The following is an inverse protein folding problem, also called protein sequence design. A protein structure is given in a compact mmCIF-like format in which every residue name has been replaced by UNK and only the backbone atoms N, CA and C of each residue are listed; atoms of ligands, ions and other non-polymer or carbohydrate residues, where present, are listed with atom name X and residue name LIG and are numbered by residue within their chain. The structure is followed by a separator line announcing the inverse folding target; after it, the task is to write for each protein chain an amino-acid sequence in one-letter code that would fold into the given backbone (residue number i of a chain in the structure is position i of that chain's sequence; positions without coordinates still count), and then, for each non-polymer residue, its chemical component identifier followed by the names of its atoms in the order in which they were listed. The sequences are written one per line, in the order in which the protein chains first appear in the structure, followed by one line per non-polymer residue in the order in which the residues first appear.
data_IF_678905479113
#
_entry.id   IF_678905479113
#
_cell.length_a   1.000
_cell.length_b   1.000
_cell.length_c   1.000
_cell.angle_alpha   90.00
_cell.angle_beta   90.00
_cell.angle_gamma   90.00
#
_symmetry.space_group_name_H-M   'P 1'
#
loop_
_entity.id
_entity.type
_entity.pdbx_description
1 polymer ?
#
# COMPACT_ATOMS: atom_id res chain seq x y z
N UNK A 1 21.72 -2.33 24.24
CA UNK A 1 20.20 -1.63 23.91
C UNK A 1 20.27 -1.28 22.53
N UNK A 2 19.18 -1.77 21.60
CA UNK A 2 19.54 -0.52 20.04
C UNK A 2 18.32 0.22 20.67
N UNK A 3 18.38 0.98 19.74
CA UNK A 3 17.83 2.43 20.03
C UNK A 3 16.74 2.25 19.61
N UNK A 4 15.65 2.77 20.12
CA UNK A 4 14.30 3.33 20.04
C UNK A 4 14.37 3.64 18.38
N UNK A 5 13.37 3.36 17.51
CA UNK A 5 13.48 4.21 16.28
C UNK A 5 11.75 3.45 15.84
N UNK A 6 10.84 5.07 16.17
CA UNK A 6 9.72 4.76 15.79
C UNK A 6 9.55 4.52 14.60
N UNK A 7 8.88 3.64 13.87
CA UNK A 7 8.86 2.65 12.88
C UNK A 7 7.47 2.90 12.40
N UNK A 8 6.97 3.66 13.17
CA UNK A 8 5.36 4.30 12.52
C UNK A 8 4.95 5.60 13.09
N UNK A 9 3.95 6.18 11.61
CA UNK A 9 3.53 7.43 11.94
C UNK A 9 2.40 7.33 11.91
N UNK A 10 1.62 8.16 12.54
CA UNK A 10 -0.24 8.27 13.24
C UNK A 10 -0.89 7.45 11.79
N UNK A 11 -0.28 7.76 10.66
CA UNK A 11 -1.14 6.89 9.44
C UNK A 11 -0.30 6.20 8.64
N UNK A 12 0.28 5.01 9.19
CA UNK A 12 0.89 3.80 8.31
C UNK A 12 0.53 2.80 7.18
N UNK A 13 1.19 3.09 6.39
CA UNK A 13 0.97 1.85 4.83
C UNK A 13 2.30 1.05 4.94
N UNK A 14 1.78 -0.56 4.71
CA UNK A 14 3.55 -1.48 4.97
C UNK A 14 4.44 -1.07 3.87
N UNK A 15 4.13 -0.88 2.84
CA UNK A 15 5.19 -0.51 1.83
C UNK A 15 5.86 0.79 1.76
N UNK A 16 5.18 1.68 2.15
CA UNK A 16 5.97 3.04 1.85
C UNK A 16 6.48 3.50 3.52
N UNK A 17 6.12 2.53 4.58
CA UNK A 17 6.63 3.35 5.89
C UNK A 17 7.56 2.43 5.63
N UNK A 18 8.18 1.02 5.49
CA UNK A 18 9.03 0.62 5.42
C UNK A 18 9.92 0.64 4.18
N UNK A 19 9.94 1.01 3.05
CA UNK A 19 10.53 2.04 2.18
C UNK A 19 11.29 3.33 2.37
N UNK A 20 10.33 4.09 3.34
CA UNK A 20 10.72 5.71 4.13
C UNK A 20 11.65 5.06 5.64
N UNK A 21 11.94 4.39 6.28
CA UNK A 21 12.65 3.61 7.00
C UNK A 21 13.93 3.02 5.96
N UNK A 22 13.93 2.46 5.11
CA UNK A 22 14.91 1.90 4.37
C UNK A 22 15.78 2.76 3.18
N UNK A 23 14.98 4.07 3.38
CA UNK A 23 15.69 5.36 2.14
C UNK A 23 16.16 5.77 3.51
N UNK A 24 15.79 6.80 4.31
CA UNK A 24 16.44 7.36 5.91
C UNK A 24 17.84 6.69 6.24
N UNK A 25 17.61 4.91 6.40
CA UNK A 25 18.52 4.48 6.89
C UNK A 25 20.09 4.59 5.88
N UNK A 26 19.56 4.83 4.42
CA UNK A 26 20.96 4.38 3.15
C UNK A 26 21.00 6.00 3.26
N UNK A 27 20.34 6.78 3.75
CA UNK A 27 21.18 8.62 3.44
C UNK A 27 20.63 9.11 2.38
N UNK A 28 19.40 8.16 1.67
CA UNK A 28 18.38 9.15 0.64
C UNK A 28 17.73 10.69 1.31
N UNK A 29 17.82 11.55 0.84
CA UNK A 29 16.99 12.61 0.68
C UNK A 29 16.24 12.88 0.01
N UNK A 30 14.86 13.57 -0.40
CA UNK A 30 14.41 14.23 -1.30
C UNK A 30 14.72 14.95 -1.31
N UNK A 31 15.53 15.71 -2.56
CA UNK A 31 15.69 16.14 -3.57
C UNK A 31 14.95 17.99 -3.76
N UNK A 32 13.76 17.82 -3.35
CA UNK A 32 12.42 18.86 -3.39
C UNK A 32 12.72 19.46 -1.74
N UNK A 33 13.22 18.79 -1.28
CA UNK A 33 13.13 19.76 0.71
C UNK A 33 14.65 19.64 1.07
N UNK A 34 15.51 18.68 0.17
CA UNK A 34 16.78 18.23 1.31
C UNK A 34 16.94 17.50 2.80
N UNK A 35 15.53 17.29 3.21
CA UNK A 35 15.33 16.12 3.95
C UNK A 35 15.12 15.06 4.21
N UNK A 36 15.21 14.16 5.07
CA UNK A 36 15.13 12.49 4.53
C UNK A 36 13.22 12.44 3.61
N UNK A 37 12.94 11.97 3.27
CA UNK A 37 11.54 10.77 2.51
C UNK A 37 10.72 10.97 4.00
N UNK A 38 9.12 11.66 3.79
CA UNK A 38 8.71 11.48 4.48
C UNK A 38 7.45 9.99 3.93
N UNK A 39 6.55 9.19 5.17
CA UNK A 39 6.29 8.43 4.73
C UNK A 39 4.69 8.85 3.49
N UNK A 40 4.21 9.71 3.95
CA UNK A 40 3.33 10.70 3.21
C UNK A 40 3.43 10.63 1.58
N UNK A 41 5.20 11.30 1.42
CA UNK A 41 5.48 11.61 0.00
C UNK A 41 5.52 10.13 -0.61
N UNK A 42 6.18 9.25 0.09
CA UNK A 42 6.57 8.05 -1.04
C UNK A 42 5.21 7.29 -1.53
N UNK A 43 4.21 7.44 -0.03
CA UNK A 43 2.75 6.95 -0.45
C UNK A 43 2.15 7.30 -1.41
N UNK A 44 2.37 9.04 -1.77
CA UNK A 44 2.00 9.44 -2.61
C UNK A 44 2.18 9.27 -3.98
N UNK A 45 3.72 9.69 -4.23
CA UNK A 45 4.63 9.12 -5.11
C UNK A 45 4.58 7.60 -5.88
N UNK A 46 3.97 6.71 -5.35
CA UNK A 46 3.59 5.33 -5.19
C UNK A 46 2.20 5.17 -6.17
N UNK A 47 1.18 6.27 -5.98
CA UNK A 47 0.04 6.63 -7.03
C UNK A 47 -1.05 6.74 -6.07
N UNK A 48 -0.51 6.73 -4.73
CA UNK A 48 -1.47 7.31 -3.76
C UNK A 48 -2.58 6.47 -3.16
N UNK A 49 -3.73 6.44 -2.99
CA UNK A 49 -4.79 6.19 -2.16
C UNK A 49 -5.82 5.49 -4.06
N UNK A 50 -6.58 4.65 -3.79
CA UNK A 50 -7.31 3.68 -4.50
C UNK A 50 -8.50 2.90 -4.04
N UNK A 51 -9.13 2.32 -4.83
CA UNK A 51 -10.43 1.26 -4.36
C UNK A 51 -10.43 0.27 -5.18
N UNK A 52 -10.71 -0.89 -4.54
CA UNK A 52 -10.64 -2.30 -5.27
C UNK A 52 -11.69 -2.84 -4.63
N UNK A 53 -12.55 -3.71 -4.99
CA UNK A 53 -13.67 -4.76 -4.22
C UNK A 53 -13.62 -5.82 -5.09
N UNK A 54 -13.26 -7.24 -4.33
CA UNK A 54 -13.87 -8.52 -4.91
C UNK A 54 -14.16 -9.52 -4.04
N UNK A 55 -15.62 -9.93 -4.56
CA UNK A 55 -16.18 -11.34 -3.90
C UNK A 55 -15.67 -12.71 -4.24
N UNK A 56 -15.10 -13.53 -3.80
CA UNK A 56 -15.25 -14.89 -4.81
C UNK A 56 -16.05 -15.73 -3.91
N UNK A 57 -16.73 -16.60 -4.52
CA UNK A 57 -17.67 -17.67 -4.11
C UNK A 57 -17.27 -19.16 -4.28
N UNK A 58 -16.64 -19.71 -3.66
CA UNK A 58 -16.39 -21.15 -3.43
C UNK A 58 -17.48 -21.81 -2.73
N UNK A 59 -17.42 -23.36 -2.89
CA UNK A 59 -18.36 -24.05 -2.86
C UNK A 59 -19.59 -24.30 -1.24
N UNK A 60 -18.27 -23.74 -0.08
CA UNK A 60 -18.68 -23.71 1.19
C UNK A 60 -18.11 -22.81 2.32
N UNK A 61 -17.28 -21.39 1.30
CA UNK A 61 -17.05 -20.08 2.00
C UNK A 61 -17.04 -19.15 0.61
N UNK A 62 -17.09 -17.95 1.45
CA UNK A 62 -17.13 -16.63 0.41
C UNK A 62 -16.01 -16.10 1.03
N UNK A 63 -15.21 -14.97 -0.20
CA UNK A 63 -14.52 -14.17 0.38
C UNK A 63 -14.51 -12.95 0.01
N UNK A 64 -14.39 -11.68 0.61
CA UNK A 64 -14.46 -10.58 0.02
C UNK A 64 -12.87 -9.78 0.13
N UNK A 65 -12.56 -9.46 -0.68
CA UNK A 65 -11.60 -8.51 -0.29
C UNK A 65 -11.75 -6.99 -1.21
N UNK A 66 -10.75 -5.89 0.08
CA UNK A 66 -10.77 -4.17 -0.44
C UNK A 66 -9.71 -4.19 -0.49
N UNK A 67 -9.10 -3.59 -1.46
CA UNK A 67 -7.80 -2.35 -1.29
C UNK A 67 -7.59 -1.35 -1.21
N UNK A 68 -7.36 -0.17 -0.75
CA UNK A 68 -7.90 1.44 -0.52
C UNK A 68 -6.73 2.09 -0.92
N UNK A 69 -5.64 1.52 -1.44
CA UNK A 69 -4.18 2.24 -1.99
C UNK A 69 -4.39 1.88 -3.03
N UNK A 70 -3.80 2.82 -4.59
CA UNK A 70 -3.10 2.57 -5.53
C UNK A 70 -3.02 0.85 -5.67
N UNK A 71 -4.09 0.10 -6.78
CA UNK A 71 -3.80 -1.34 -7.15
C UNK A 71 -5.15 -1.65 -8.26
N UNK A 72 -4.42 -2.12 -9.37
CA UNK A 72 -3.50 -3.20 -9.65
C UNK A 72 -2.61 -2.91 -10.29
N UNK A 73 -1.61 -1.86 -9.21
CA UNK A 73 -0.58 -0.88 -9.90
C UNK A 73 0.95 -1.29 -9.42
N UNK A 74 1.92 -1.30 -9.89
CA UNK A 74 3.07 -1.06 -9.71
C UNK A 74 3.47 -0.42 -8.20
N UNK A 75 2.98 -0.65 -7.17
CA UNK A 75 2.75 0.26 -6.17
C UNK A 75 4.37 0.51 -5.55
N UNK A 76 5.20 -0.28 -5.00
CA UNK A 76 6.49 -0.24 -4.82
C UNK A 76 7.33 0.24 -5.74
N UNK A 77 7.51 -0.49 -7.07
CA UNK A 77 8.08 -0.09 -8.17
C UNK A 77 8.13 1.80 -8.67
N UNK A 78 6.92 2.38 -8.12
CA UNK A 78 6.58 3.63 -8.54
C UNK A 78 7.38 4.37 -7.45
N UNK A 79 6.92 4.10 -6.17
CA UNK A 79 7.57 5.07 -4.86
C UNK A 79 8.91 5.15 -5.59
N UNK A 80 9.49 4.17 -5.78
CA UNK A 80 11.26 3.84 -5.79
C UNK A 80 11.73 4.08 -6.66
N UNK A 81 11.17 4.05 -8.18
CA UNK A 81 11.44 4.90 -9.51
C UNK A 81 11.09 6.61 -9.27
N UNK A 82 9.51 6.71 -8.74
CA UNK A 82 9.13 8.44 -9.01
C UNK A 82 10.06 8.65 -7.70
N UNK A 83 10.70 8.56 -6.46
CA UNK A 83 11.97 9.31 -5.37
C UNK A 83 13.05 9.44 -5.97
N UNK A 84 13.41 9.33 -7.38
CA UNK A 84 14.73 9.29 -7.63
C UNK A 84 15.57 8.18 -7.00
N UNK A 85 15.39 7.28 -5.99
CA UNK A 85 16.26 6.76 -5.08
C UNK A 85 17.03 5.67 -5.84
N UNK A 86 18.38 5.37 -5.69
CA UNK A 86 18.86 4.60 -6.66
C UNK A 86 18.99 3.14 -6.01
N UNK A 87 17.98 1.93 -6.27
CA UNK A 87 17.47 0.85 -6.15
C UNK A 87 17.90 -0.22 -7.26
N UNK A 88 19.07 -1.15 -6.49
CA UNK A 88 19.66 -2.23 -7.24
C UNK A 88 18.17 -2.99 -6.95
N UNK A 89 17.28 -3.40 -7.72
CA UNK A 89 16.01 -4.65 -7.49
C UNK A 89 16.75 -6.01 -8.52
N UNK A 90 16.36 -6.88 -7.85
CA UNK A 90 16.76 -8.41 -8.42
C UNK A 90 16.15 -9.61 -7.87
N UNK A 91 15.81 -10.55 -8.66
CA UNK A 91 15.87 -11.79 -8.78
C UNK A 91 16.62 -13.18 -9.14
N UNK A 92 16.30 -14.07 -8.66
CA UNK A 92 16.84 -15.48 -9.03
C UNK A 92 16.22 -16.82 -8.34
N UNK A 93 16.34 -17.76 -9.42
CA UNK A 93 15.74 -18.92 -8.55
C UNK A 93 16.85 -19.54 -7.93
N UNK A 94 17.92 -19.19 -7.68
CA UNK A 94 18.74 -19.94 -6.37
C UNK A 94 18.68 -19.26 -5.06
N UNK A 95 18.52 -20.45 -4.30
CA UNK A 95 18.53 -19.39 -2.42
C UNK A 95 20.02 -19.64 -2.09
N UNK A 96 21.22 -19.88 -2.72
CA UNK A 96 22.47 -19.81 -2.40
C UNK A 96 23.12 -18.40 -3.23
N UNK A 97 22.50 -18.26 -3.89
CA UNK A 97 23.28 -17.05 -4.73
C UNK A 97 22.03 -15.71 -4.21
N UNK A 98 20.73 -15.47 -4.15
CA UNK A 98 20.20 -15.02 -3.13
C UNK A 98 20.91 -14.81 -1.30
N UNK A 99 21.09 -15.83 -1.41
CA UNK A 99 21.78 -15.34 0.25
C UNK A 99 23.18 -14.57 0.24
N UNK A 100 23.66 -14.96 -0.91
CA UNK A 100 24.97 -14.46 -1.18
C UNK A 100 25.46 -12.84 -1.46
N UNK A 101 23.70 -12.54 -2.10
CA UNK A 101 23.36 -11.16 -2.66
C UNK A 101 23.31 -10.68 -1.28
N UNK A 102 22.02 -10.95 -0.87
CA UNK A 102 21.75 -10.39 0.92
C UNK A 102 23.16 -10.14 1.27
N UNK A 103 23.90 -10.81 1.71
CA UNK A 103 24.98 -10.61 2.30
C UNK A 103 26.25 -9.47 1.72
N UNK A 104 26.27 -9.16 0.96
CA UNK A 104 26.91 -8.82 0.30
C UNK A 104 26.25 -7.08 -0.04
N UNK A 105 25.07 -7.35 0.11
CA UNK A 105 24.27 -6.01 -0.04
C UNK A 105 24.63 -5.14 1.50
N UNK A 106 24.59 -6.01 2.61
CA UNK A 106 24.73 -5.59 4.53
C UNK A 106 25.82 -5.32 4.25
N UNK A 107 26.79 -6.10 3.50
CA UNK A 107 28.72 -5.75 3.94
C UNK A 107 28.43 -4.12 3.45
N UNK A 108 27.61 -3.61 2.62
CA UNK A 108 27.73 -1.75 1.95
C UNK A 108 27.33 -1.26 3.14
N UNK A 109 26.94 -1.56 4.33
CA UNK A 109 26.58 -1.01 5.55
C UNK A 109 25.30 -0.56 5.07
N UNK A 110 24.19 -0.59 4.05
CA UNK A 110 22.89 -0.40 3.97
C UNK A 110 21.94 -1.43 4.13
N UNK A 111 20.66 -1.23 4.51
CA UNK A 111 19.35 -2.42 4.60
C UNK A 111 19.30 -2.84 3.25
N UNK A 112 18.42 -4.35 3.01
CA UNK A 112 18.23 -4.94 2.21
C UNK A 112 16.81 -5.30 2.49
N UNK A 113 16.21 -4.66 1.27
CA UNK A 113 14.83 -5.39 1.49
C UNK A 113 14.40 -6.98 0.78
N UNK A 114 13.84 -7.65 1.66
CA UNK A 114 13.48 -8.87 1.12
C UNK A 114 11.82 -9.44 0.88
N UNK A 115 11.76 -10.42 -0.04
CA UNK A 115 10.30 -10.56 -0.35
C UNK A 115 10.20 -12.14 0.54
N UNK A 116 9.17 -11.89 1.61
CA UNK A 116 9.30 -13.33 2.12
C UNK A 116 7.30 -13.52 2.18
N UNK A 117 7.22 -15.03 2.44
CA UNK A 117 5.94 -15.24 2.89
C UNK A 117 5.50 -15.02 4.39
N UNK A 118 4.80 -14.16 5.05
CA UNK A 118 4.39 -13.67 6.42
C UNK A 118 4.28 -14.55 7.38
N UNK A 119 3.12 -15.79 7.18
CA UNK A 119 2.83 -16.69 7.38
C UNK A 119 4.46 -17.85 7.98
N UNK A 120 5.45 -17.40 7.13
CA UNK A 120 6.44 -18.22 7.64
C UNK A 120 7.73 -17.65 8.90
N UNK A 121 7.06 -16.69 9.00
CA UNK A 121 8.04 -15.99 10.08
C UNK A 121 8.17 -16.68 11.30
N UNK A 122 9.10 -16.30 12.58
CA UNK A 122 9.12 -17.70 13.42
C UNK A 122 8.10 -16.80 14.50
N UNK A 123 7.65 -15.38 14.36
CA UNK A 123 7.21 -14.67 15.71
C UNK A 123 5.80 -14.64 14.83
N UNK A 124 5.21 -14.75 13.74
CA UNK A 124 4.36 -14.55 13.13
C UNK A 124 3.22 -15.70 13.42
N UNK A 125 2.03 -15.50 14.58
CA UNK A 125 0.75 -16.52 14.91
C UNK A 125 0.63 -17.10 13.53
N UNK A 126 -0.03 -18.46 13.52
CA UNK A 126 -0.61 -19.47 12.41
C UNK A 126 -1.90 -18.89 11.63
N UNK A 127 -1.71 -18.16 10.51
CA UNK A 127 -2.69 -17.19 10.20
C UNK A 127 -2.46 -18.54 8.60
N UNK A 128 -3.64 -18.64 8.47
CA UNK A 128 -4.15 -19.64 6.80
C UNK A 128 -4.32 -18.44 5.66
N UNK A 129 -4.12 -16.82 6.34
CA UNK A 129 -4.24 -16.14 5.13
C UNK A 129 -2.86 -15.55 5.20
N UNK A 130 -1.71 -15.75 6.01
CA UNK A 130 -0.31 -15.13 6.06
C UNK A 130 0.40 -15.76 5.01
N UNK A 131 0.17 -16.81 4.93
CA UNK A 131 0.29 -17.97 4.01
C UNK A 131 0.37 -17.86 2.48
N UNK A 132 -0.88 -16.47 1.86
CA UNK A 132 -1.38 -16.51 0.52
C UNK A 132 -0.46 -15.69 -0.18
N UNK A 133 -0.08 -14.87 0.66
CA UNK A 133 0.98 -13.45 0.10
C UNK A 133 1.97 -13.17 0.17
N UNK A 134 2.88 -12.94 -0.19
CA UNK A 134 4.04 -12.05 0.04
C UNK A 134 4.07 -10.92 0.69
N UNK A 135 4.98 -10.34 1.43
CA UNK A 135 5.93 -9.16 2.24
C UNK A 135 6.84 -8.56 1.58
N UNK A 136 7.16 -7.62 1.49
CA UNK A 136 8.55 -7.43 1.91
C UNK A 136 9.02 -6.88 3.51
N UNK A 137 9.99 -6.84 3.78
CA UNK A 137 10.99 -6.91 4.65
C UNK A 137 11.92 -6.53 4.85
N UNK A 138 12.59 -5.53 5.40
CA UNK A 138 13.99 -5.39 5.38
C UNK A 138 14.70 -6.01 6.66
N UNK A 139 15.76 -6.44 6.11
CA UNK A 139 17.13 -6.92 6.88
C UNK A 139 17.86 -5.90 6.82
N UNK A 140 18.26 -5.29 8.36
CA UNK A 140 18.70 -4.06 8.57
C UNK A 140 20.15 -4.16 8.90
N UNK A 141 20.51 -5.48 9.50
CA UNK A 141 21.90 -5.84 9.31
C UNK A 141 22.09 -7.44 10.23
N UNK A 142 23.83 -7.64 10.23
CA UNK A 142 23.99 -8.99 10.65
C UNK A 142 23.90 -8.33 12.77
N UNK A 143 23.27 -9.55 13.09
CA UNK A 143 23.95 -10.03 14.76
C UNK A 143 24.35 -11.49 14.94
N UNK A 144 25.75 -11.39 14.95
CA UNK A 144 26.37 -12.83 14.83
C UNK A 144 26.20 -13.42 13.41
N UNK A 145 25.60 -14.82 13.73
CA UNK A 145 25.08 -15.65 12.62
C UNK A 145 23.79 -15.43 12.29
N UNK A 146 22.77 -14.41 12.51
CA UNK A 146 21.54 -14.37 12.35
C UNK A 146 21.28 -13.04 11.91
N UNK A 147 20.10 -12.30 11.44
CA UNK A 147 19.55 -11.05 11.04
C UNK A 147 19.22 -10.31 12.06
N UNK A 148 19.09 -8.90 11.79
CA UNK A 148 18.06 -8.35 12.22
C UNK A 148 17.38 -8.02 11.12
N UNK A 149 16.03 -7.53 11.46
CA UNK A 149 14.82 -7.69 10.28
C UNK A 149 13.71 -6.70 11.11
N UNK A 150 13.34 -5.49 10.11
CA UNK A 150 12.16 -4.99 10.32
C UNK A 150 10.98 -5.36 9.74
N UNK A 151 10.07 -5.70 10.27
CA UNK A 151 8.89 -6.10 9.53
C UNK A 151 7.93 -5.09 9.62
N UNK A 152 7.99 -3.74 9.99
CA UNK A 152 7.15 -3.04 9.98
C UNK A 152 6.38 -3.30 11.38
N UNK A 153 6.49 -4.24 12.50
CA UNK A 153 5.82 -4.47 13.48
C UNK A 153 6.32 -4.01 15.02
N UNK A 154 7.30 -2.57 14.83
CA UNK A 154 7.43 -2.10 16.21
C UNK A 154 8.87 -2.07 16.79
N UNK A 155 9.57 -2.92 15.88
CA UNK A 155 10.82 -3.80 16.89
C UNK A 155 11.57 -4.30 15.78
N UNK A 156 13.02 -4.75 16.26
CA UNK A 156 13.48 -5.28 15.40
C UNK A 156 13.73 -6.50 15.59
N UNK A 157 13.45 -7.73 14.20
CA UNK A 157 13.08 -9.19 14.92
C UNK A 157 14.19 -9.79 14.58
N UNK A 158 15.17 -10.87 15.48
CA UNK A 158 16.02 -11.22 14.97
C UNK A 158 15.52 -13.06 14.25
N UNK A 159 16.28 -12.90 12.92
CA UNK A 159 15.92 -14.33 12.29
C UNK A 159 17.06 -15.25 12.20
N UNK A 160 17.32 -16.41 12.05
CA UNK A 160 18.40 -17.21 11.43
C UNK A 160 17.98 -17.08 10.05
N UNK A 161 19.58 -17.54 9.69
CA UNK A 161 19.66 -17.49 7.92
C UNK A 161 18.62 -18.69 7.49
N UNK A 162 18.52 -19.77 8.27
CA UNK A 162 17.79 -20.64 7.84
C UNK A 162 16.47 -20.59 7.29
N UNK A 163 15.84 -20.07 8.75
CA UNK A 163 13.96 -19.69 8.86
C UNK A 163 13.79 -18.42 8.00
N UNK A 164 14.80 -17.12 7.43
CA UNK A 164 14.78 -16.13 6.51
C UNK A 164 14.55 -17.09 5.30
N UNK A 165 15.78 -18.19 4.93
CA UNK A 165 15.87 -18.73 3.64
C UNK A 165 14.83 -19.87 3.38
N UNK A 166 13.67 -20.11 4.45
CA UNK A 166 12.86 -21.17 4.42
C UNK A 166 11.34 -20.24 3.85
N UNK A 167 11.32 -18.96 4.64
CA UNK A 167 9.92 -17.91 4.18
C UNK A 167 10.32 -17.54 2.82
N UNK A 168 11.78 -16.88 2.42
CA UNK A 168 11.71 -16.34 0.91
C UNK A 168 11.82 -17.16 0.06
N UNK A 169 11.68 -18.39 0.18
CA UNK A 169 11.74 -19.92 -0.78
C UNK A 169 10.38 -20.45 -0.54
N UNK A 170 9.73 -20.27 0.49
CA UNK A 170 7.65 -20.50 0.17
C UNK A 170 7.06 -20.27 -1.30
N UNK A 171 7.29 -19.28 -1.70
CA UNK A 171 6.98 -18.31 -2.73
C UNK A 171 7.36 -19.03 -4.08
N UNK A 172 7.57 -20.07 -4.75
CA UNK A 172 8.47 -20.00 -6.28
C UNK A 172 8.32 -18.60 -7.22
N UNK A 173 7.04 -18.11 -7.25
CA UNK A 173 6.66 -17.00 -7.95
C UNK A 173 7.62 -15.33 -7.75
N UNK A 174 7.96 -15.26 -6.54
CA UNK A 174 8.71 -14.56 -6.06
C UNK A 174 10.60 -14.63 -6.18
N UNK A 175 11.07 -15.93 -6.65
CA UNK A 175 12.22 -15.68 -7.17
C UNK A 175 13.06 -14.77 -6.40
N UNK A 176 12.97 -15.46 -5.26
CA UNK A 176 13.79 -14.57 -3.83
C UNK A 176 13.91 -13.25 -4.01
N UNK A 177 13.06 -12.08 -4.48
CA UNK A 177 12.93 -10.96 -4.76
C UNK A 177 13.62 -10.31 -3.83
N UNK A 178 14.68 -9.31 -3.93
CA UNK A 178 15.47 -8.69 -3.09
C UNK A 178 15.29 -7.00 -3.69
N UNK A 179 15.57 -6.17 -2.95
CA UNK A 179 16.18 -4.83 -3.51
C UNK A 179 17.34 -4.00 -2.09
N UNK A 180 18.22 -3.04 -3.01
CA UNK A 180 19.19 -2.61 -1.94
C UNK A 180 19.11 -0.90 -2.48
N UNK A 181 18.86 -0.02 -1.64
CA UNK A 181 19.95 1.37 -2.37
C UNK A 181 20.97 0.58 -2.58
N UNK A 182 21.73 1.74 -3.47
CA UNK A 182 22.85 1.59 -4.07
C UNK A 182 23.54 3.23 -3.84
N UNK A 183 24.57 2.85 -2.84
CA UNK A 183 25.36 4.21 -2.28
C UNK A 183 26.90 4.19 -2.92
N UNK A 184 27.53 5.42 -2.93
CA UNK A 184 28.88 5.63 -3.72
C UNK A 184 28.65 6.10 -5.25
N UNK A 185 30.07 6.22 -5.40
CA UNK A 185 30.63 6.82 -7.20
C UNK A 185 30.33 5.29 -7.50
N UNK A 186 29.18 4.11 -7.23
CA UNK A 186 29.44 3.25 -8.73
C UNK A 186 28.42 3.42 -9.46
N UNK A 187 28.37 4.00 -10.71
CA UNK A 187 27.61 4.01 -11.81
C UNK A 187 27.07 2.74 -11.61
N UNK A 188 25.78 3.15 -11.25
CA UNK A 188 24.54 2.09 -11.93
C UNK A 188 24.55 2.01 -13.32
N UNK A 189 23.68 1.75 -13.95
CA UNK A 189 23.38 1.22 -15.20
C UNK A 189 22.27 1.77 -15.51
N UNK A 190 22.12 3.46 -15.99
CA UNK A 190 20.99 4.36 -16.66
C UNK A 190 19.70 3.89 -16.22
N UNK A 191 19.25 2.40 -16.59
CA UNK A 191 17.89 1.83 -16.52
C UNK A 191 17.95 1.45 -14.77
N UNK A 192 18.85 1.82 -14.06
CA UNK A 192 18.95 1.51 -12.05
C UNK A 192 18.54 2.60 -11.68
N UNK A 193 18.47 3.73 -12.70
CA UNK A 193 18.50 4.74 -11.66
C UNK A 193 16.67 5.59 -11.59
N UNK A 194 16.32 6.00 -10.58
CA UNK A 194 15.45 5.86 -10.81
C UNK A 194 14.99 7.50 -11.04
N UNK A 195 13.87 7.97 -11.72
CA UNK A 195 13.53 9.35 -12.45
C UNK A 195 13.46 10.42 -11.36
N UNK A 196 14.28 11.43 -11.78
CA UNK A 196 14.65 12.88 -10.70
C UNK A 196 13.43 13.22 -10.51
N UNK A 197 12.86 13.13 -8.73
CA UNK A 197 11.86 13.14 -8.51
C UNK A 197 12.28 15.16 -8.55
N UNK A 198 11.48 15.59 -9.26
CA UNK A 198 10.90 17.14 -9.90
C UNK A 198 9.11 16.70 -9.14
N UNK A 199 8.89 18.48 -9.56
CA UNK A 199 7.90 18.70 -9.43
C UNK A 199 6.51 18.79 -10.46
N UNK A 200 6.78 18.09 -11.87
CA UNK A 200 6.52 17.61 -12.44
C UNK A 200 5.88 15.97 -12.58
N UNK A 201 7.02 15.23 -11.64
CA UNK A 201 6.49 13.90 -10.90
C UNK A 201 5.56 13.89 -10.43
N UNK A 202 5.83 14.91 -9.40
CA UNK A 202 5.08 14.56 -8.11
C UNK A 202 3.34 15.19 -8.83
N UNK A 203 3.23 16.18 -9.51
CA UNK A 203 2.19 16.67 -10.36
C UNK A 203 1.49 15.25 -11.16
N UNK A 204 2.48 14.60 -11.79
CA UNK A 204 2.50 13.68 -12.38
C UNK A 204 1.44 12.15 -11.29
N UNK A 205 1.96 11.55 -10.67
CA UNK A 205 1.64 11.45 -9.24
C UNK A 205 0.33 11.53 -9.08
N UNK A 206 -0.05 12.31 -8.68
CA UNK A 206 -1.25 13.53 -8.43
C UNK A 206 -2.93 13.28 -9.72
N UNK A 207 -2.10 13.48 -10.56
CA UNK A 207 -2.98 13.53 -11.80
C UNK A 207 -3.03 12.15 -11.90
N UNK A 208 -2.59 10.88 -11.96
CA UNK A 208 -2.82 9.58 -11.37
C UNK A 208 -3.72 8.92 -10.98
N UNK A 209 -3.56 9.45 -9.95
CA UNK A 209 -4.35 8.88 -8.34
C UNK A 209 -5.79 9.75 -8.77
N UNK A 210 -5.84 11.09 -9.01
CA UNK A 210 -7.52 11.34 -9.34
C UNK A 210 -8.19 10.69 -10.75
N UNK A 211 -7.21 10.40 -11.54
CA UNK A 211 -7.92 9.30 -12.72
C UNK A 211 -7.94 7.82 -12.45
N UNK A 212 -7.19 7.17 -11.92
CA UNK A 212 -8.00 6.27 -10.96
C UNK A 212 -8.61 6.05 -10.36
N UNK A 213 -9.27 6.94 -9.77
CA UNK A 213 -10.12 6.89 -8.61
C UNK A 213 -11.30 7.52 -9.60
N UNK A 214 -11.55 8.29 -10.66
CA UNK A 214 -12.08 8.59 -11.67
C UNK A 214 -12.81 7.31 -12.66
N UNK A 215 -11.61 7.19 -12.69
CA UNK A 215 -12.10 6.06 -14.19
C UNK A 215 -13.58 5.11 -13.99
N UNK A 216 -14.17 5.59 -15.32
CA UNK A 216 -14.93 4.23 -15.47
C UNK A 216 -14.48 3.11 -16.29
N UNK A 217 -13.27 2.98 -16.98
CA UNK A 217 -12.20 2.03 -17.30
C UNK A 217 -11.52 0.94 -15.88
N UNK A 218 -11.71 -0.54 -16.25
CA UNK A 218 -10.49 -1.37 -15.88
C UNK A 218 -9.11 -0.61 -15.92
N UNK A 219 -8.37 -1.44 -14.74
CA UNK A 219 -7.71 -0.50 -14.75
C UNK A 219 -6.38 -1.31 -15.95
N UNK A 220 -5.09 -0.95 -16.24
CA UNK A 220 -4.36 -1.78 -17.45
C UNK A 220 -4.19 -3.83 -16.77
N UNK A 221 -4.13 -4.00 -17.66
CA UNK A 221 -4.37 -5.84 -17.37
C UNK A 221 -5.05 -6.31 -16.71
N UNK A 222 -6.33 -5.79 -16.67
CA UNK A 222 -7.37 -6.22 -15.65
C UNK A 222 -8.48 -6.34 -16.92
N UNK A 223 -9.22 -7.21 -17.37
CA UNK A 223 -10.79 -7.43 -18.43
C UNK A 223 -11.43 -6.34 -18.47
N UNK A 224 -12.36 -5.66 -19.13
CA UNK A 224 -12.83 -4.36 -18.94
C UNK A 224 -14.19 -4.84 -18.15
N UNK A 225 -14.75 -5.79 -17.77
CA UNK A 225 -15.95 -5.88 -17.77
C UNK A 225 -15.82 -6.16 -15.56
N UNK A 226 -14.80 -6.17 -15.38
CA UNK A 226 -14.22 -5.62 -14.07
C UNK A 226 -13.95 -4.20 -13.63
N UNK A 227 -14.43 -3.43 -14.67
CA UNK A 227 -14.35 -1.92 -13.96
C UNK A 227 -14.65 -1.65 -12.95
N UNK A 228 -16.21 -2.26 -12.99
CA UNK A 228 -17.18 -1.84 -12.02
C UNK A 228 -16.87 -2.27 -10.39
N UNK A 229 -15.49 -2.70 -10.36
CA UNK A 229 -14.75 -3.38 -9.22
C UNK A 229 -13.48 -2.25 -8.61
N UNK A 230 -13.41 -0.94 -9.32
CA UNK A 230 -12.52 -0.14 -9.00
C UNK A 230 -12.95 1.57 -8.73
N UNK A 231 -11.87 2.01 -8.15
CA UNK A 231 -12.22 3.51 -8.20
C UNK A 231 -13.52 3.79 -7.41
N UNK A 232 -13.94 5.37 -7.51
CA UNK A 232 -15.41 5.67 -7.25
C UNK A 232 -16.45 4.48 -8.04
N UNK A 233 -16.40 4.53 -9.13
CA UNK A 233 -17.40 3.17 -9.81
C UNK A 233 -17.44 2.16 -8.86
N UNK A 234 -16.67 1.76 -8.30
CA UNK A 234 -16.42 0.56 -7.56
C UNK A 234 -16.76 0.38 -6.33
N UNK A 235 -16.69 1.64 -5.63
CA UNK A 235 -17.52 2.07 -4.34
C UNK A 235 -18.94 1.90 -4.46
N UNK A 236 -19.57 2.90 -5.59
CA UNK A 236 -21.20 2.90 -6.08
C UNK A 236 -21.59 1.60 -6.18
N UNK A 237 -20.64 0.46 -6.94
CA UNK A 237 -21.61 -0.66 -7.21
C UNK A 237 -21.69 -1.40 -6.01
N UNK A 238 -20.49 -1.35 -5.54
CA UNK A 238 -20.40 -2.22 -3.66
C UNK A 238 -21.48 -1.77 -3.10
N UNK A 239 -22.21 0.03 -2.44
CA UNK A 239 -22.93 0.17 -1.58
C UNK A 239 -24.29 -0.14 -2.72
N UNK A 240 -24.64 -0.60 -3.96
CA UNK A 240 -25.80 -1.46 -4.73
C UNK A 240 -25.69 -2.87 -4.24
N UNK A 241 -24.46 -3.68 -4.09
CA UNK A 241 -24.44 -4.90 -3.44
C UNK A 241 -24.88 -5.18 -2.56
N UNK A 242 -23.98 -4.35 -1.61
CA UNK A 242 -24.79 -4.53 -0.24
C UNK A 242 -26.27 -3.78 0.21
N UNK A 243 -26.74 -3.17 -0.67
CA UNK A 243 -28.64 -2.90 -0.58
C UNK A 243 -29.56 -3.64 -1.34
N UNK A 244 -28.49 -4.58 -1.99
CA UNK A 244 -29.51 -5.45 -2.89
C UNK A 244 -29.99 -6.63 -1.87
N UNK A 245 -31.10 -6.83 -1.59
CA UNK A 245 -31.57 -7.77 -1.02
C UNK A 245 -32.59 -8.90 -1.95
N UNK A 246 -32.38 -8.77 -3.24
CA UNK A 246 -33.04 -9.85 -4.31
C UNK A 246 -32.47 -10.54 -4.95
N UNK A 247 -31.54 -9.99 -5.79
CA UNK A 247 -30.55 -10.62 -7.20
C UNK A 247 -29.23 -11.64 -6.19
N UNK A 248 -28.86 -12.13 -7.07
CA UNK A 248 -27.76 -13.18 -6.88
C UNK A 248 -26.87 -12.90 -6.45
N UNK A 249 -26.40 -11.34 -6.94
CA UNK A 249 -25.05 -10.10 -6.48
C UNK A 249 -25.44 -9.72 -4.85
N UNK A 250 -26.33 -9.62 -4.41
CA UNK A 250 -26.62 -8.92 -3.16
C UNK A 250 -25.62 -9.80 -2.35
N UNK A 251 -25.17 -8.99 -1.41
CA UNK A 251 -24.29 -9.49 0.05
C UNK A 251 -24.99 -10.74 1.30
N UNK A 252 -26.79 -9.86 1.08
CA UNK A 252 -27.41 -10.44 1.68
C UNK A 252 -27.41 -12.11 1.30
N UNK A 253 -27.47 -12.55 0.02
CA UNK A 253 -27.80 -13.61 -0.58
C UNK A 253 -26.14 -14.30 -0.78
N UNK A 254 -25.30 -13.94 -0.77
CA UNK A 254 -24.02 -13.86 -1.51
C UNK A 254 -23.05 -14.74 -0.06
N UNK A 255 -23.71 -14.09 1.76
CA UNK A 255 -22.84 -14.26 2.50
C UNK A 255 -24.04 -14.84 3.72
N UNK A 256 -25.09 -15.15 2.92
CA UNK A 256 -26.36 -15.25 3.78
C UNK A 256 -25.72 -16.61 4.76
N UNK A 257 -24.77 -17.37 4.53
CA UNK A 257 -24.65 -18.76 5.25
C UNK A 257 -23.81 -18.34 6.39
N UNK A 258 -23.57 -18.46 7.99
CA UNK A 258 -22.89 -18.32 8.75
C UNK A 258 -21.32 -18.54 8.27
N UNK A 259 -21.00 -19.62 7.83
CA UNK A 259 -19.39 -19.96 7.48
C UNK A 259 -18.82 -18.49 6.27
N UNK A 260 -19.92 -18.27 5.57
CA UNK A 260 -19.56 -17.42 4.63
C UNK A 260 -19.96 -16.06 4.97
N UNK A 261 -20.29 -15.89 5.86
CA UNK A 261 -20.33 -14.59 6.58
C UNK A 261 -18.85 -13.76 7.29
N UNK A 262 -19.17 -15.24 8.75
CA UNK A 262 -17.83 -15.26 9.02
C UNK A 262 -16.22 -14.96 8.45
N UNK A 263 -16.24 -15.83 7.28
CA UNK A 263 -15.08 -16.16 6.47
C UNK A 263 -15.03 -14.78 5.53
N UNK A 264 -15.54 -13.98 5.27
CA UNK A 264 -15.83 -13.08 4.06
C UNK A 264 -15.64 -11.44 4.69
N UNK A 265 -16.37 -11.75 5.94
CA UNK A 265 -16.40 -10.51 6.73
C UNK A 265 -14.70 -10.22 7.80
N UNK A 266 -14.49 -11.24 8.09
CA UNK A 266 -13.38 -11.67 8.68
C UNK A 266 -12.13 -11.12 7.51
N UNK A 267 -12.12 -10.94 6.49
CA UNK A 267 -11.21 -11.07 5.43
C UNK A 267 -11.65 -9.73 5.55
N UNK A 268 -12.73 -9.15 4.52
CA UNK A 268 -13.01 -8.09 4.55
C UNK A 268 -12.13 -7.11 5.61
N UNK A 269 -12.39 -7.10 7.00
CA UNK A 269 -12.14 -6.17 7.92
C UNK A 269 -10.49 -6.09 8.12
N UNK A 270 -9.80 -7.59 8.01
CA UNK A 270 -8.91 -7.38 8.02
C UNK A 270 -8.19 -7.08 7.26
N UNK A 271 -8.45 -6.66 5.78
CA UNK A 271 -7.60 -5.91 4.76
C UNK A 271 -7.87 -4.93 4.94
N UNK A 272 -8.95 -4.14 5.08
CA UNK A 272 -9.80 -2.71 5.71
C UNK A 272 -9.01 -1.92 6.62
N UNK A 273 -8.81 -2.82 8.09
CA UNK A 273 -8.26 -2.35 9.13
C UNK A 273 -6.67 -2.86 9.10
N UNK A 274 -5.77 -3.20 8.41
CA UNK A 274 -4.64 -3.55 7.77
C UNK A 274 -3.48 -2.48 7.24
N UNK A 275 -2.53 -2.67 7.19
CA UNK A 275 -1.40 -1.75 6.89
C UNK A 275 -1.24 -2.20 5.32
N UNK A 276 -1.51 -3.67 5.02
CA UNK A 276 -0.73 -3.95 3.81
C UNK A 276 -1.58 -3.43 2.89
N UNK A 277 -2.41 -3.34 2.59
CA UNK A 277 -3.36 -2.90 1.29
C UNK A 277 -4.20 -1.77 1.24
N UNK A 278 -4.09 -1.23 3.18
CA UNK A 278 -5.10 -0.37 3.57
C UNK A 278 -4.26 0.46 4.84
N UNK A 279 -4.56 0.96 5.61
CA UNK A 279 -4.32 1.73 6.74
C UNK A 279 -5.27 2.17 7.49
N UNK A 280 -4.98 2.83 8.69
CA UNK A 280 -5.85 3.78 8.78
C UNK A 280 -6.71 5.27 8.50
N UNK A 281 -8.06 5.48 8.33
CA UNK A 281 -8.88 5.81 7.35
C UNK A 281 -8.63 5.34 5.58
N UNK A 282 -8.32 4.53 5.88
CA UNK A 282 -8.22 3.72 4.35
C UNK A 282 -7.30 4.30 3.85
N UNK A 283 -5.86 5.30 4.43
CA UNK A 283 -5.03 6.07 3.78
C UNK A 283 -5.32 7.47 3.44
N UNK A 284 -7.20 7.83 3.44
CA UNK A 284 -6.86 9.06 3.00
C UNK A 284 -6.05 10.19 3.82
N UNK A 285 -6.14 9.72 5.14
CA UNK A 285 -5.25 11.38 6.10
C UNK A 285 -3.99 11.47 5.47
N UNK A 286 -3.14 9.98 5.78
CA UNK A 286 -1.59 10.24 5.05
C UNK A 286 -1.87 10.38 3.57
N UNK A 287 -2.40 10.30 2.72
CA UNK A 287 -2.15 11.21 1.44
C UNK A 287 -2.74 12.37 1.46
N UNK A 288 -3.83 13.26 2.56
CA UNK A 288 -4.02 14.31 2.67
C UNK A 288 -2.54 15.11 3.33
N UNK A 289 -1.81 14.25 4.40
CA UNK A 289 -0.91 15.03 4.56
C UNK A 289 0.43 15.08 3.31
N UNK A 290 0.49 14.51 2.14
CA UNK A 290 1.17 14.28 1.04
C UNK A 290 0.56 15.41 0.17
N UNK A 291 -0.53 15.82 0.25
CA UNK A 291 -0.82 17.33 -0.45
C UNK A 291 -0.29 18.48 0.25
N UNK A 292 -0.47 18.64 1.65
CA UNK A 292 0.05 19.86 2.54
C UNK A 292 1.34 19.21 2.30
N UNK A 293 1.91 18.71 1.73
CA UNK A 293 3.86 18.45 1.90
C UNK A 293 3.71 19.14 0.44
N UNK A 294 2.97 18.90 -0.39
CA UNK A 294 3.06 19.68 -1.75
C UNK A 294 2.89 20.70 -1.90
N UNK A 295 2.19 21.12 -1.42
CA UNK A 295 1.71 22.79 -0.90
C UNK A 295 2.74 23.35 -0.14
N UNK A 296 3.79 22.66 1.17
CA UNK A 296 4.74 23.33 1.62
C UNK A 296 6.07 23.40 0.40
N UNK A 297 6.23 22.36 -0.07
CA UNK A 297 7.48 22.63 -1.37
C UNK A 297 6.86 23.68 -2.51
N UNK A 298 5.84 24.34 -2.08
CA UNK A 298 4.89 24.55 -3.45
C UNK A 298 4.43 26.31 -3.86
N UNK A 299 5.65 27.22 -4.03
CA UNK A 299 5.91 28.44 -4.46
C UNK A 299 6.71 28.01 -6.09
N UNK A 300 7.14 27.20 -6.06
CA UNK A 300 7.37 26.57 -7.44
C UNK A 300 6.49 25.09 -8.38
N UNK A 301 5.67 25.03 -8.23
CA UNK A 301 4.81 23.79 -8.84
C UNK A 301 4.20 24.80 -9.90
N UNK A 302 4.57 25.24 -11.26
CA UNK A 302 4.01 26.04 -12.03
C UNK A 302 2.74 25.03 -12.56
N UNK A 303 1.33 25.91 -12.07
CA UNK A 303 0.06 24.95 -12.81
C UNK A 303 -0.50 24.19 -11.67
N UNK A 304 -0.46 24.58 -10.38
CA UNK A 304 -1.03 23.93 -9.26
C UNK A 304 -1.71 24.99 -8.73
N UNK A 305 -2.95 24.72 -8.44
CA UNK A 305 -3.67 25.71 -7.50
C UNK A 305 -3.70 25.31 -5.69
N UNK A 306 -3.09 26.03 -5.32
CA UNK A 306 -3.13 26.03 -3.94
C UNK A 306 -4.19 25.74 -2.96
N UNK A 307 -4.90 26.27 -3.55
CA UNK A 307 -6.51 26.57 -2.45
C UNK A 307 -6.80 25.16 -2.56
N UNK A 308 -7.28 24.63 -3.90
CA UNK A 308 -8.21 23.42 -4.55
C UNK A 308 -6.86 22.41 -4.09
N UNK A 309 -6.10 22.39 -4.06
CA UNK A 309 -4.97 21.16 -3.34
C UNK A 309 -5.47 21.51 -1.99
N UNK A 310 -5.31 22.47 -1.23
CA UNK A 310 -6.12 22.31 0.40
C UNK A 310 -7.18 22.07 0.64
N UNK A 311 -8.03 22.14 -0.65
CA UNK A 311 -9.20 21.88 -0.04
C UNK A 311 -9.26 20.27 -0.20
N UNK A 312 -8.99 19.25 -1.39
CA UNK A 312 -8.74 18.19 -1.35
C UNK A 312 -7.97 17.26 -0.08
N UNK A 313 -6.91 18.11 0.29
CA UNK A 313 -6.34 18.07 1.65
C UNK A 313 -7.53 17.58 2.83
N UNK A 314 -8.14 18.84 3.24
CA UNK A 314 -9.01 18.87 3.84
C UNK A 314 -10.25 17.96 3.64
N UNK A 315 -10.47 17.44 2.68
CA UNK A 315 -11.48 16.83 1.98
C UNK A 315 -11.18 15.42 2.75
N UNK A 316 -9.90 14.85 2.34
CA UNK A 316 -9.48 13.38 1.95
C UNK A 316 -9.06 12.91 3.47
N UNK A 317 -8.63 13.89 4.37
CA UNK A 317 -8.16 13.74 5.59
C UNK A 317 -9.88 13.74 6.72
N UNK A 318 -10.74 14.26 5.91
CA UNK A 318 -12.32 13.97 6.73
C UNK A 318 -13.24 12.89 6.26
N UNK A 319 -12.52 11.90 4.98
CA UNK A 319 -12.83 10.86 4.98
C UNK A 319 -12.40 9.85 5.55
N UNK A 320 -11.08 10.25 6.29
CA UNK A 320 -10.41 8.88 6.97
C UNK A 320 -11.89 8.71 8.20
N UNK A 321 -12.47 9.54 8.72
CA UNK A 321 -13.43 9.25 9.10
C UNK A 321 -14.35 8.24 9.47
N UNK A 322 -15.03 8.36 7.17
CA UNK A 322 -16.00 7.61 6.84
C UNK A 322 -15.38 6.35 6.92
N UNK A 323 -14.35 6.28 6.60
CA UNK A 323 -13.39 4.90 6.59
C UNK A 323 -12.84 3.93 7.67
N UNK A 324 -12.82 4.59 8.62
CA UNK A 324 -13.35 3.75 9.62
C UNK A 324 -14.30 3.45 10.48
N UNK A 325 -15.48 4.67 9.92
CA UNK A 325 -16.86 4.50 10.37
C UNK A 325 -17.43 3.06 9.65
N UNK A 326 -17.19 2.80 8.45
CA UNK A 326 -17.04 1.85 8.01
C UNK A 326 -16.62 0.50 8.12
N UNK A 327 -15.32 0.50 8.86
CA UNK A 327 -15.09 -0.65 9.37
C UNK A 327 -14.74 -1.15 10.71
N UNK A 328 -15.67 -0.25 11.00
CA UNK A 328 -16.15 -0.68 12.51
C UNK A 328 -17.35 -1.83 12.64
N UNK A 329 -18.10 -1.09 11.36
CA UNK A 329 -19.31 -1.59 10.78
C UNK A 329 -19.49 -2.85 10.36
N UNK A 330 -18.30 -2.90 9.61
CA UNK A 330 -17.56 -4.57 8.95
C UNK A 330 -17.14 -5.36 10.33
N UNK A 331 -16.21 -4.66 11.14
CA UNK A 331 -15.79 -5.78 12.44
C UNK A 331 -16.57 -6.51 13.60
N UNK A 332 -18.11 -5.60 13.20
CA UNK A 332 -18.52 -5.64 14.29
C UNK A 332 -19.30 -7.22 15.09
N UNK A 333 -19.94 -7.60 15.91
CA UNK A 333 -19.77 -8.64 16.06
C UNK A 333 -21.16 -9.19 15.93
N UNK A 334 -21.53 -10.63 15.59
CA UNK A 334 -22.89 -10.72 15.10
C UNK A 334 -23.57 -11.06 13.44
N UNK A 335 -24.45 -10.73 13.37
CA UNK A 335 -24.87 -11.07 11.80
C UNK A 335 -24.43 -9.47 10.98
N UNK A 336 -23.97 -9.37 10.01
CA UNK A 336 -23.10 -8.59 9.17
C UNK A 336 -24.68 -6.84 8.91
N UNK A 337 -24.64 -5.97 9.05
CA UNK A 337 -25.47 -4.71 9.09
C UNK A 337 -25.23 -4.31 7.27
N UNK A 338 -25.29 -5.28 6.63
CA UNK A 338 -25.28 -4.73 5.11
C UNK A 338 -26.08 -3.32 4.72
N UNK A 339 -27.47 -3.02 5.46
CA UNK A 339 -27.59 -1.17 5.51
C UNK A 339 -26.81 -0.18 5.74
N UNK A 340 -26.42 -0.80 6.74
CA UNK A 340 -25.37 0.15 6.97
C UNK A 340 -23.91 0.31 6.79
N UNK A 341 -23.51 -1.03 6.29
CA UNK A 341 -22.60 -0.60 5.29
C UNK A 341 -22.77 -0.33 4.21
N UNK A 342 -24.00 -0.31 3.60
CA UNK A 342 -24.40 0.86 2.42
C UNK A 342 -24.10 2.06 2.48
N UNK A 343 -25.16 2.33 3.83
CA UNK A 343 -24.95 3.80 3.88
C UNK A 343 -23.62 4.54 4.05
N UNK A 344 -22.87 3.90 4.39
CA UNK A 344 -21.24 4.46 4.76
C UNK A 344 -20.61 4.65 3.34
N UNK A 345 -20.19 3.15 2.70
CA UNK A 345 -20.11 2.84 1.90
C UNK A 345 -20.45 4.18 0.56
N UNK A 346 -22.07 4.54 0.44
CA UNK A 346 -22.74 5.45 -0.71
C UNK A 346 -21.80 7.15 -0.17
N UNK A 347 -22.27 7.13 1.50
CA UNK A 347 -21.68 7.84 2.00
C UNK A 347 -20.27 8.70 1.33
N UNK A 348 -19.17 7.67 1.55
CA UNK A 348 -17.77 7.63 0.95
C UNK A 348 -17.70 8.06 -0.39
N UNK A 349 -18.41 7.33 -1.57
CA UNK A 349 -18.66 7.23 -2.87
C UNK A 349 -18.95 8.50 -3.17
N UNK A 350 -19.51 9.34 -2.41
CA UNK A 350 -19.88 10.54 -2.70
C UNK A 350 -18.78 12.27 -2.29
N UNK A 351 -18.27 11.08 -1.32
CA UNK A 351 -17.71 12.62 -1.16
C UNK A 351 -16.16 12.57 -1.32
N UNK A 352 -15.52 11.40 -1.97
CA UNK A 352 -14.60 10.57 -2.69
C UNK A 352 -14.38 10.93 -4.03
N UNK A 353 -15.45 11.42 -4.81
CA UNK A 353 -16.10 11.64 -6.27
C UNK A 353 -15.55 13.37 -6.10
N UNK A 354 -16.23 14.44 -4.86
CA UNK A 354 -15.74 15.93 -4.79
C UNK A 354 -14.25 15.53 -4.37
N UNK A 355 -13.57 14.84 -3.52
CA UNK A 355 -12.20 14.78 -3.13
C UNK A 355 -11.57 15.12 -4.65
N UNK A 356 -11.72 13.59 -5.48
CA UNK A 356 -10.82 13.27 -6.59
C UNK A 356 -10.72 14.66 -7.67
N UNK A 357 -12.33 15.39 -8.08
CA UNK A 357 -12.68 16.27 -8.52
C UNK A 357 -11.60 17.71 -8.59
N UNK A 358 -11.71 17.84 -7.24
CA UNK A 358 -10.62 18.70 -6.46
C UNK A 358 -9.26 18.72 -6.98
N UNK A 359 -8.60 17.37 -6.40
CA UNK A 359 -7.69 16.74 -6.72
C UNK A 359 -7.35 16.87 -8.40
N UNK A 360 -8.15 16.61 -9.28
CA UNK A 360 -7.72 16.25 -10.59
C UNK A 360 -7.69 18.26 -11.38
N UNK A 361 -8.22 18.97 -10.98
CA UNK A 361 -8.30 20.22 -10.96
C UNK A 361 -6.66 20.88 -10.65
N UNK A 362 -6.53 20.42 -9.11
CA UNK A 362 -5.45 21.11 -8.42
C UNK A 362 -4.33 20.49 -9.38
N UNK A 363 -4.12 19.08 -9.64
CA UNK A 363 -2.84 18.73 -10.59
C UNK A 363 -3.19 19.09 -12.18
N UNK A 364 -3.91 19.97 -12.66
CA UNK A 364 -3.79 20.64 -13.29
C UNK A 364 -4.07 20.21 -15.22
N UNK A 365 -4.51 18.78 -14.64
CA UNK A 365 -5.77 17.26 -15.47
C UNK A 365 -6.87 18.48 -15.83
N UNK A 366 -7.16 19.72 -16.92
CA UNK A 366 -8.01 20.00 -17.39
C UNK A 366 -8.10 19.48 -18.84
#
# INVERSE_FOLDING_TARGET
MLCAYENTTDYSHWDSGLWTRVLAASGVSNPLSGAAFTEAMLAGLAGGIGFMIFTFEYKDITTASAVTRFHPGPYTENLLRRSGASVNIQQTGSASLAQGRLDAALETGVPAVVRVVRGKLPWVDEDPLADLDSVDVAVVGRDGADYLMDDGGGRLERISTAALGAARSSRKADKHWQAHVVTGSRALAEEMVGEVLTTSVVRAAMAQTAQELLSLQAPPGVPPGYAKNFGILGMSTWAQRLSDSSSKHGWMRIFGGPQRSMVGMGMLHGLLAGRRVSGPGALRPLYAQFLREVVAIGEAVSGVERGSLLEAAAQYDSLGAHWDALIDVVGAPGEPDFAAMAAQVEAIAVLENAAAEALKTAAGVI
#
